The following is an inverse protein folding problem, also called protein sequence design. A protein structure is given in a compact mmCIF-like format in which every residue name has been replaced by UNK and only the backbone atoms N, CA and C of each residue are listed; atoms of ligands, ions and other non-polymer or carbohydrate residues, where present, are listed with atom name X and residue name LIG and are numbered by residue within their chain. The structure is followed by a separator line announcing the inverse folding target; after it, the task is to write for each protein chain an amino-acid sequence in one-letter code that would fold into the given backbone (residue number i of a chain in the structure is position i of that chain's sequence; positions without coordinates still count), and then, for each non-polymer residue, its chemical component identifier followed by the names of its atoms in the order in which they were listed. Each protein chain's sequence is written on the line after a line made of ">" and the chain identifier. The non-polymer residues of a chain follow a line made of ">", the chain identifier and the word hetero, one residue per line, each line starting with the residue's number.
data_IF_471675714323
#
_entry.id   IF_471675714323
#
_cell.length_a   1.000
_cell.length_b   1.000
_cell.length_c   1.000
_cell.angle_alpha   90.00
_cell.angle_beta   90.00
_cell.angle_gamma   90.00
#
_symmetry.space_group_name_H-M   'P 1'
#
loop_
_entity.id
_entity.type
_entity.pdbx_description
1 polymer ?
#
# COMPACT_ATOMS: atom_id res chain seq x y z
N UNK A 1 -8.70 33.98 18.23
CA UNK A 1 -10.09 32.90 18.72
C UNK A 1 -10.31 32.15 16.91
N UNK A 2 -9.41 31.57 16.75
CA UNK A 2 -9.42 30.76 15.26
C UNK A 2 -9.51 29.56 15.38
N UNK A 3 -8.88 28.49 16.61
CA UNK A 3 -9.64 26.98 16.96
C UNK A 3 -11.04 26.60 16.32
N UNK A 4 -11.53 27.40 17.44
CA UNK A 4 -13.19 27.18 17.38
C UNK A 4 -13.77 27.10 15.81
N UNK A 5 -13.24 27.97 14.92
CA UNK A 5 -13.81 28.23 13.54
C UNK A 5 -13.05 26.73 12.79
N UNK A 6 -12.01 27.18 12.79
CA UNK A 6 -11.37 25.56 11.97
C UNK A 6 -11.59 24.57 12.32
N UNK A 7 -11.76 24.22 13.75
CA UNK A 7 -12.38 22.80 14.32
C UNK A 7 -13.68 22.65 13.48
N UNK A 8 -14.74 23.96 13.39
CA UNK A 8 -16.19 24.06 12.62
C UNK A 8 -16.08 23.25 11.11
N UNK A 9 -15.33 24.53 10.47
CA UNK A 9 -14.57 24.12 9.23
C UNK A 9 -13.92 22.67 8.84
N UNK A 10 -13.21 22.11 9.10
CA UNK A 10 -12.76 20.73 8.79
C UNK A 10 -13.80 19.81 9.27
N UNK A 11 -14.76 19.89 9.83
CA UNK A 11 -16.20 18.86 10.82
C UNK A 11 -17.11 18.95 9.48
N UNK A 12 -17.22 19.84 9.00
CA UNK A 12 -17.91 20.42 7.83
C UNK A 12 -17.82 19.55 6.63
N UNK A 13 -16.16 19.94 6.40
CA UNK A 13 -15.60 19.10 5.11
C UNK A 13 -15.47 17.81 5.04
N UNK A 14 -14.84 17.57 6.32
CA UNK A 14 -15.19 15.95 7.04
C UNK A 14 -16.87 15.03 6.59
N UNK A 15 -18.02 16.33 6.98
CA UNK A 15 -18.99 15.39 6.63
C UNK A 15 -19.35 15.52 5.31
N UNK A 16 -19.04 16.63 4.29
CA UNK A 16 -19.24 16.27 3.13
C UNK A 16 -18.39 15.52 2.52
N UNK A 17 -16.93 14.89 2.67
CA UNK A 17 -16.52 13.62 2.51
C UNK A 17 -17.22 12.83 2.77
N UNK A 18 -17.46 12.37 3.75
CA UNK A 18 -18.48 11.45 4.47
C UNK A 18 -19.57 11.12 3.14
N UNK A 19 -20.24 12.11 2.86
CA UNK A 19 -21.19 12.01 2.09
C UNK A 19 -20.86 11.66 0.62
N UNK A 20 -20.08 11.47 0.19
CA UNK A 20 -19.39 11.29 -1.10
C UNK A 20 -18.94 9.95 -1.28
N UNK A 21 -19.93 9.54 -1.89
CA UNK A 21 -19.73 7.96 -2.24
C UNK A 21 -18.37 7.51 -3.25
N UNK A 22 -17.24 7.83 -2.45
CA UNK A 22 -15.70 7.53 -3.04
C UNK A 22 -15.81 6.26 -3.60
N UNK A 23 -16.32 5.25 -3.29
CA UNK A 23 -16.40 3.79 -3.80
C UNK A 23 -16.88 4.14 -5.57
N UNK A 24 -18.52 4.49 -5.51
CA UNK A 24 -18.63 4.76 -6.74
C UNK A 24 -18.24 5.65 -7.66
N UNK A 25 -17.49 6.47 -7.11
CA UNK A 25 -16.67 7.96 -8.29
C UNK A 25 -15.08 7.64 -8.46
N UNK A 26 -14.81 6.33 -8.27
CA UNK A 26 -13.32 6.28 -8.19
C UNK A 26 -13.93 4.85 -9.00
N UNK A 27 -13.36 4.77 -10.25
CA UNK A 27 -13.46 3.93 -11.52
C UNK A 27 -12.47 2.77 -11.26
N UNK A 28 -11.21 2.91 -10.61
CA UNK A 28 -10.00 2.39 -10.03
C UNK A 28 -11.00 1.46 -9.11
N UNK A 29 -10.97 1.66 -7.95
CA UNK A 29 -12.28 0.86 -6.64
C UNK A 29 -12.89 -0.25 -7.41
N UNK A 30 -13.85 0.57 -8.51
CA UNK A 30 -14.96 0.08 -8.86
C UNK A 30 -14.41 -1.68 -9.84
N UNK A 31 -13.63 -1.13 -10.62
CA UNK A 31 -12.57 -2.50 -11.08
C UNK A 31 -12.16 -3.39 -10.39
N UNK A 32 -11.48 -2.88 -9.53
CA UNK A 32 -10.71 -3.39 -8.66
C UNK A 32 -12.23 -4.53 -7.52
N UNK A 33 -13.48 -3.90 -7.45
CA UNK A 33 -14.33 -4.88 -6.92
C UNK A 33 -14.95 -5.61 -7.30
N UNK A 34 -15.44 -5.32 -8.68
CA UNK A 34 -15.59 -6.30 -9.95
C UNK A 34 -14.78 -7.36 -10.18
N UNK A 35 -13.65 -6.83 -9.82
CA UNK A 35 -12.74 -8.29 -10.02
C UNK A 35 -12.70 -9.17 -8.26
N UNK A 36 -12.79 -8.59 -7.82
CA UNK A 36 -12.95 -9.46 -6.18
C UNK A 36 -13.72 -10.00 -6.38
N UNK A 37 -15.58 -9.81 -6.94
CA UNK A 37 -16.75 -10.60 -6.92
C UNK A 37 -16.61 -11.47 -7.81
N UNK A 38 -15.90 -11.58 -8.72
CA UNK A 38 -15.51 -12.46 -9.94
C UNK A 38 -14.33 -13.36 -9.46
N UNK A 39 -14.02 -13.06 -8.21
CA UNK A 39 -13.07 -14.44 -8.06
C UNK A 39 -11.64 -13.91 -8.84
N UNK A 40 -11.60 -13.02 -9.63
CA UNK A 40 -10.17 -12.99 -10.18
C UNK A 40 -9.25 -11.58 -9.19
N UNK A 41 -8.21 -11.68 -9.85
CA UNK A 41 -6.78 -10.81 -9.38
C UNK A 41 -7.03 -9.49 -10.28
N UNK A 42 -7.37 -8.31 -9.27
CA UNK A 42 -7.78 -7.09 -10.37
C UNK A 42 -6.13 -6.43 -11.34
N UNK A 43 -6.31 -6.17 -11.99
CA UNK A 43 -5.00 -5.97 -12.97
C UNK A 43 -4.49 -7.30 -13.92
N UNK A 44 -5.12 -8.33 -13.61
CA UNK A 44 -4.54 -9.72 -14.21
C UNK A 44 -4.89 -9.45 -15.66
N UNK A 45 -3.72 -9.10 -16.38
CA UNK A 45 -3.83 -9.64 -18.07
C UNK A 45 -3.56 -10.97 -18.61
N UNK A 46 -3.87 -11.89 -19.76
CA UNK A 46 -3.49 -13.22 -20.37
C UNK A 46 -2.66 -12.75 -20.71
N UNK A 47 -2.99 -11.59 -21.92
CA UNK A 47 -1.54 -11.32 -23.15
C UNK A 47 -0.76 -11.15 -22.74
N UNK A 48 -0.42 -10.20 -21.44
CA UNK A 48 0.62 -9.39 -21.00
C UNK A 48 0.79 -9.21 -19.45
N UNK A 49 2.49 -10.25 -19.12
CA UNK A 49 2.76 -9.63 -17.51
C UNK A 49 2.80 -8.18 -17.08
N UNK A 50 1.34 -8.35 -16.49
CA UNK A 50 0.97 -6.90 -15.56
C UNK A 50 1.89 -6.86 -14.55
N UNK A 51 2.72 -5.37 -14.19
CA UNK A 51 3.75 -5.43 -12.65
C UNK A 51 2.77 -3.83 -12.37
N UNK A 52 2.27 -3.88 -11.19
CA UNK A 52 1.64 -2.41 -10.86
C UNK A 52 3.20 -2.24 -9.58
N UNK A 53 3.75 -1.03 -9.55
CA UNK A 53 4.43 -0.60 -8.53
C UNK A 53 3.85 1.06 -8.06
N UNK A 54 4.12 0.62 -6.78
CA UNK A 54 3.70 2.00 -5.91
C UNK A 54 4.66 2.56 -5.35
N UNK A 55 4.76 4.03 -4.85
CA UNK A 55 6.33 4.22 -4.28
C UNK A 55 5.25 4.97 -2.75
N UNK A 56 5.57 4.74 -1.69
CA UNK A 56 4.80 5.17 -0.75
C UNK A 56 6.04 6.32 -0.10
N UNK A 57 7.50 5.83 0.07
CA UNK A 57 8.74 6.45 0.79
C UNK A 57 8.55 7.77 1.24
N UNK A 58 8.25 8.47 0.47
CA UNK A 58 7.86 10.25 0.47
C UNK A 58 6.82 10.51 1.54
N UNK A 59 5.22 9.18 1.27
CA UNK A 59 4.14 9.51 2.13
C UNK A 59 4.47 9.77 3.84
N UNK A 60 4.35 10.48 4.46
CA UNK A 60 4.35 10.90 5.89
C UNK A 60 3.51 9.54 6.63
N UNK A 61 3.63 8.53 5.66
CA UNK A 61 2.90 7.43 6.74
C UNK A 61 3.36 7.05 8.07
N UNK A 62 4.98 6.46 8.24
CA UNK A 62 5.73 6.47 9.04
C UNK A 62 6.16 7.54 10.18
N UNK A 63 5.89 8.58 9.57
CA UNK A 63 6.19 10.06 10.49
C UNK A 63 5.31 10.77 11.38
N UNK A 64 3.77 10.03 11.19
CA UNK A 64 2.51 10.74 11.56
C UNK A 64 2.76 10.14 12.59
N UNK A 65 2.04 10.82 14.01
CA UNK A 65 2.02 10.57 15.42
C UNK A 65 1.03 10.83 15.46
N UNK A 66 -0.11 10.30 16.02
CA UNK A 66 -1.61 10.50 16.33
C UNK A 66 -1.69 10.46 17.64
N UNK A 67 -0.44 10.84 18.84
CA UNK A 67 -0.52 10.73 20.25
C UNK A 67 -0.30 9.66 20.97
N UNK A 68 -0.10 8.41 20.41
CA UNK A 68 0.29 7.40 20.64
C UNK A 68 1.65 7.02 20.30
N UNK A 69 2.75 7.64 20.34
CA UNK A 69 3.54 7.25 19.63
C UNK A 69 3.99 7.40 18.59
N UNK A 70 4.94 7.23 17.71
CA UNK A 70 5.63 6.62 16.93
C UNK A 70 5.38 5.23 16.19
N UNK A 71 4.11 5.04 15.18
CA UNK A 71 4.56 3.61 14.74
C UNK A 71 5.78 2.50 14.53
N UNK A 72 5.26 1.59 15.30
CA UNK A 72 7.12 0.64 15.05
C UNK A 72 7.15 0.34 14.04
N UNK A 73 5.70 -0.41 12.95
CA UNK A 73 5.52 -0.79 11.52
C UNK A 73 4.27 -0.91 10.99
N UNK A 74 4.88 -0.75 9.64
CA UNK A 74 3.52 -0.45 8.90
C UNK A 74 3.54 -1.82 8.30
N UNK A 75 1.83 -2.02 8.04
CA UNK A 75 1.68 -3.42 7.20
C UNK A 75 0.42 -2.83 6.46
N UNK A 76 0.30 -3.42 5.20
CA UNK A 76 -0.97 -3.76 4.57
C UNK A 76 -1.43 -4.92 4.77
N UNK A 77 -2.81 -5.03 4.76
CA UNK A 77 -3.59 -5.53 4.89
C UNK A 77 -3.07 -6.81 3.14
N UNK A 78 -3.24 -8.06 3.25
CA UNK A 78 -3.38 -9.17 2.17
C UNK A 78 -3.97 -8.17 1.08
N UNK A 79 -3.36 -8.37 -0.41
CA UNK A 79 -3.70 -7.79 -0.81
C UNK A 79 -4.04 -8.72 -2.50
N UNK A 80 -5.66 -8.71 -3.26
CA UNK A 80 -5.51 -9.95 -3.54
C UNK A 80 -5.03 -9.51 -4.83
N UNK A 81 -3.99 -8.60 -5.29
CA UNK A 81 -3.35 -8.25 -7.06
C UNK A 81 -2.42 -9.40 -7.13
N UNK A 82 -2.02 -9.85 -8.17
CA UNK A 82 -0.90 -10.85 -8.54
C UNK A 82 0.20 -9.54 -8.92
N UNK A 83 1.29 -9.76 -9.13
CA UNK A 83 2.42 -8.92 -8.84
C UNK A 83 2.97 -7.70 -9.14
N UNK A 84 2.38 -7.22 -7.64
CA UNK A 84 2.35 -5.95 -6.74
C UNK A 84 3.67 -5.50 -6.18
N UNK A 85 3.96 -4.43 -6.25
CA UNK A 85 5.42 -4.21 -5.47
C UNK A 85 5.19 -2.72 -4.84
N UNK A 86 5.63 -2.32 -3.48
CA UNK A 86 4.70 -1.40 -2.95
C UNK A 86 6.39 -1.10 -2.23
N UNK A 87 7.22 0.00 -2.56
CA UNK A 87 8.05 0.75 -1.72
C UNK A 87 8.10 1.43 -0.57
N UNK A 88 8.23 0.91 0.64
CA UNK A 88 7.69 1.62 1.98
C UNK A 88 9.06 2.24 2.70
N UNK A 89 8.78 3.46 3.09
CA UNK A 89 10.48 3.99 3.35
C UNK A 89 10.22 3.66 4.66
N UNK A 90 11.51 2.91 5.52
CA UNK A 90 11.68 3.11 6.81
C UNK A 90 12.67 3.67 7.42
N UNK A 91 11.70 4.85 7.66
CA UNK A 91 12.28 6.18 8.20
C UNK A 91 13.05 6.08 9.39
N UNK A 92 12.56 4.77 10.22
CA UNK A 92 12.89 4.46 11.42
C UNK A 92 14.35 3.42 12.08
N UNK A 93 14.70 3.09 10.78
CA UNK A 93 15.81 2.63 10.56
C UNK A 93 17.19 3.77 10.90
N UNK A 94 18.12 3.93 11.34
CA UNK A 94 19.17 4.78 11.61
C UNK A 94 19.99 5.01 9.76
N UNK A 95 20.34 4.51 9.11
CA UNK A 95 20.45 4.26 7.49
C UNK A 95 19.75 4.72 6.78
N UNK A 96 18.06 4.47 6.73
CA UNK A 96 17.25 4.96 5.59
C UNK A 96 16.89 4.07 4.76
N UNK A 97 16.48 2.56 5.32
CA UNK A 97 16.14 1.85 4.23
C UNK A 97 15.13 1.42 3.54
N UNK A 98 14.60 1.05 2.94
CA UNK A 98 13.43 0.79 1.59
C UNK A 98 12.93 -0.47 2.00
N UNK A 99 11.82 -0.61 2.54
CA UNK A 99 10.98 -1.99 2.73
C UNK A 99 10.48 -2.28 0.90
N UNK A 100 10.87 -3.24 0.69
CA UNK A 100 9.80 -3.85 -0.72
C UNK A 100 8.83 -4.90 -0.16
N UNK A 101 7.29 -4.46 -0.18
CA UNK A 101 6.71 -5.33 -0.01
C UNK A 101 6.39 -5.91 -1.60
N UNK A 102 6.43 -7.06 -1.57
CA UNK A 102 6.26 -7.83 -3.06
C UNK A 102 5.06 -9.18 -3.01
N UNK A 103 4.45 -8.66 -3.79
CA UNK A 103 3.05 -9.74 -3.81
C UNK A 103 3.28 -10.81 -5.39
N UNK A 104 3.47 -11.88 -5.22
CA UNK A 104 4.08 -13.00 -6.07
C UNK A 104 2.94 -14.29 -5.94
N UNK A 105 2.43 -14.90 -7.50
CA UNK A 105 2.33 -16.53 -6.68
C UNK A 105 3.26 -17.09 -6.02
N UNK A 106 3.01 -18.36 -5.40
CA UNK A 106 4.14 -19.10 -4.66
C UNK A 106 5.27 -19.57 -5.64
N UNK A 107 5.12 -19.91 -7.12
CA UNK A 107 5.72 -20.28 -8.00
C UNK A 107 7.08 -18.82 -7.83
N UNK A 108 6.33 -17.92 -8.67
CA UNK A 108 7.53 -16.47 -8.83
C UNK A 108 8.42 -16.03 -7.31
N UNK A 109 7.53 -16.16 -6.32
CA UNK A 109 7.72 -16.07 -4.83
C UNK A 109 9.23 -17.11 -4.91
N UNK A 110 8.75 -18.03 -4.65
CA UNK A 110 10.39 -18.88 -4.42
C UNK A 110 11.15 -19.26 -5.42
N UNK A 111 11.28 -18.91 -6.85
CA UNK A 111 12.39 -18.14 -7.60
C UNK A 111 12.93 -17.21 -6.79
N UNK A 112 12.07 -16.35 -6.58
CA UNK A 112 12.98 -14.57 -6.31
C UNK A 112 13.88 -14.55 -4.86
N UNK A 113 13.07 -15.71 -4.15
CA UNK A 113 13.55 -15.55 -2.94
C UNK A 113 15.02 -16.71 -2.24
N UNK A 114 15.54 -16.87 -3.59
CA UNK A 114 16.42 -17.97 -4.06
C UNK A 114 17.45 -17.06 -5.30
N UNK A 115 16.88 -16.36 -5.75
CA UNK A 115 17.49 -15.46 -7.31
C UNK A 115 18.93 -14.94 -6.50
N UNK A 116 20.25 -15.23 -6.72
CA UNK A 116 21.45 -14.88 -6.30
C UNK A 116 21.69 -13.21 -6.82
N UNK A 117 21.69 -12.66 -7.69
CA UNK A 117 21.60 -11.66 -8.20
C UNK A 117 20.68 -10.60 -7.53
N UNK A 118 19.14 -10.92 -6.90
CA UNK A 118 18.25 -10.42 -6.31
C UNK A 118 18.89 -10.33 -4.92
N UNK A 119 19.16 -11.43 -4.33
CA UNK A 119 20.27 -11.42 -2.58
C UNK A 119 21.38 -10.64 -2.54
N UNK A 120 21.99 -10.17 -3.60
CA UNK A 120 22.95 -9.20 -3.65
C UNK A 120 22.60 -8.21 -2.52
N UNK A 121 21.21 -7.89 -3.54
CA UNK A 121 20.72 -6.16 -3.18
C UNK A 121 19.38 -6.39 -2.08
N UNK A 122 18.71 -7.49 -2.00
CA UNK A 122 17.50 -7.56 -0.89
C UNK A 122 17.97 -8.77 0.27
N UNK A 123 17.21 -8.30 1.32
CA UNK A 123 16.85 -9.65 2.43
C UNK A 123 15.41 -9.78 2.41
N UNK A 124 14.80 -10.60 2.24
CA UNK A 124 13.98 -11.48 2.41
C UNK A 124 13.70 -11.76 3.38
N UNK A 125 12.28 -11.23 4.14
CA UNK A 125 11.34 -11.26 5.32
C UNK A 125 11.23 -12.39 5.44
N UNK A 126 10.80 -13.31 7.21
CA UNK A 126 9.74 -13.95 6.39
C UNK A 126 8.18 -13.54 6.54
N UNK A 127 7.81 -14.71 5.68
CA UNK A 127 6.15 -14.56 5.96
C UNK A 127 5.66 -14.80 7.03
N UNK A 128 5.07 -14.18 8.08
CA UNK A 128 4.30 -14.51 8.96
C UNK A 128 2.58 -14.95 9.11
#
# INVERSE_FOLDING_TARGET
>A
MQLPRLVCELRNEVELLFKRDHVRQNELVLTILECIEKGEAPFSNEEFDTYVCSNLINFPLSSTEFGLGRHIRMSSAPDPSKNSFFLVGDKIKINGGVEARVILDAQHRSALECDEEFLEFAIPLPSH
#
